data_IF_529672583795
#
_entry.id   IF_529672583795
#
_cell.length_a   1.000
_cell.length_b   1.000
_cell.length_c   1.000
_cell.angle_alpha   90.00
_cell.angle_beta   90.00
_cell.angle_gamma   90.00
#
_symmetry.space_group_name_H-M   'P 1'
#
loop_
_entity.id
_entity.type
_entity.pdbx_description
1 polymer ?
#
# COMPACT_ATOMS: atom_id res chain seq x y z
N UNK A 1 56.12 -46.25 15.05
CA UNK A 1 55.76 -45.89 13.78
C UNK A 1 54.32 -45.80 13.20
N UNK A 2 53.79 -47.20 13.83
CA UNK A 2 52.75 -47.62 13.45
C UNK A 2 51.33 -46.97 14.14
N UNK A 3 51.21 -46.94 15.44
CA UNK A 3 50.67 -46.23 16.58
C UNK A 3 50.19 -44.97 16.65
N UNK A 4 50.85 -44.22 15.86
CA UNK A 4 51.01 -42.36 15.30
C UNK A 4 49.85 -42.60 14.44
N UNK A 5 50.00 -43.07 13.50
CA UNK A 5 49.59 -43.16 11.91
C UNK A 5 47.88 -43.59 12.51
N UNK A 6 47.30 -44.21 13.23
CA UNK A 6 46.33 -45.11 13.66
C UNK A 6 45.52 -43.67 14.55
N UNK A 7 45.73 -42.79 15.37
CA UNK A 7 45.39 -41.78 16.18
C UNK A 7 45.38 -40.61 15.45
N UNK A 8 45.75 -40.57 13.93
CA UNK A 8 45.47 -39.29 13.04
C UNK A 8 44.24 -39.84 12.54
N UNK A 9 44.17 -41.14 12.10
CA UNK A 9 43.25 -41.73 11.07
C UNK A 9 41.79 -41.27 11.99
N UNK A 10 41.76 -41.63 13.62
CA UNK A 10 41.09 -41.98 14.57
C UNK A 10 40.32 -40.51 14.62
N UNK A 11 41.30 -39.38 14.83
CA UNK A 11 40.94 -38.26 15.14
C UNK A 11 40.37 -37.08 13.58
N UNK A 12 40.54 -37.86 11.96
CA UNK A 12 40.06 -37.56 11.38
C UNK A 12 39.00 -38.12 11.01
N UNK A 13 38.32 -39.50 11.64
CA UNK A 13 37.27 -40.01 11.69
C UNK A 13 36.36 -39.04 12.58
N UNK A 14 36.45 -38.62 13.83
CA UNK A 14 35.81 -37.95 15.07
C UNK A 14 35.61 -36.52 14.13
N UNK A 15 36.44 -35.57 13.87
CA UNK A 15 36.25 -35.11 12.95
C UNK A 15 35.13 -34.45 11.54
N UNK A 16 35.09 -35.49 11.08
CA UNK A 16 34.57 -35.49 10.14
C UNK A 16 32.82 -36.06 10.52
N UNK A 17 32.76 -36.91 11.75
CA UNK A 17 31.85 -37.26 12.65
C UNK A 17 31.03 -35.89 12.61
N UNK A 18 32.05 -35.03 13.81
CA UNK A 18 31.19 -33.71 14.27
C UNK A 18 30.62 -32.88 13.31
N UNK A 19 31.52 -32.85 12.49
CA UNK A 19 31.62 -31.73 11.08
C UNK A 19 29.50 -32.32 10.30
N UNK A 20 29.53 -33.49 9.97
CA UNK A 20 28.48 -33.94 9.85
C UNK A 20 26.84 -33.72 10.38
N UNK A 21 27.31 -34.13 11.95
CA UNK A 21 26.41 -33.38 13.20
C UNK A 21 26.56 -31.88 13.06
N UNK A 22 27.08 -31.42 12.74
CA UNK A 22 27.03 -29.88 12.74
C UNK A 22 26.39 -29.40 11.41
N UNK A 23 26.65 -29.85 10.02
CA UNK A 23 25.64 -29.87 9.08
C UNK A 23 24.48 -30.27 9.35
N UNK A 24 24.10 -31.27 9.69
CA UNK A 24 22.49 -31.62 10.30
C UNK A 24 21.57 -30.59 11.27
N UNK A 25 22.59 -30.04 12.39
CA UNK A 25 22.04 -28.86 13.11
C UNK A 25 22.06 -27.70 12.17
N UNK A 26 22.27 -27.29 11.53
CA UNK A 26 22.84 -25.79 10.87
C UNK A 26 21.59 -25.70 9.70
N UNK A 27 21.61 -27.28 9.09
CA UNK A 27 20.03 -27.42 7.81
C UNK A 27 19.20 -27.76 8.57
N UNK A 28 18.65 -28.18 10.01
CA UNK A 28 17.74 -27.73 10.86
C UNK A 28 16.93 -26.74 11.12
N UNK A 29 18.31 -25.95 11.65
CA UNK A 29 18.08 -24.53 11.81
C UNK A 29 17.84 -23.46 10.62
N UNK A 30 18.16 -23.73 9.25
CA UNK A 30 17.98 -22.73 8.00
C UNK A 30 16.33 -23.44 8.02
N UNK A 31 15.87 -24.44 8.03
CA UNK A 31 14.35 -25.01 7.37
C UNK A 31 13.66 -24.57 8.32
N UNK A 32 14.09 -24.20 9.68
CA UNK A 32 13.71 -23.44 10.62
C UNK A 32 12.83 -21.89 10.16
N UNK A 33 14.13 -21.37 10.48
CA UNK A 33 13.98 -19.67 9.87
C UNK A 33 13.65 -19.56 8.70
N UNK A 34 13.91 -20.61 7.95
CA UNK A 34 12.55 -20.08 6.28
C UNK A 34 11.17 -19.98 6.80
N UNK A 35 10.84 -21.56 7.70
CA UNK A 35 9.81 -21.59 7.81
C UNK A 35 8.80 -20.47 8.62
N UNK A 36 9.57 -20.24 9.52
CA UNK A 36 9.28 -18.76 10.51
C UNK A 36 9.42 -17.33 9.35
N UNK A 37 10.27 -17.58 8.59
CA UNK A 37 9.86 -16.03 7.69
C UNK A 37 9.12 -16.24 6.59
N UNK A 38 8.75 -17.13 6.32
CA UNK A 38 7.54 -17.64 5.39
C UNK A 38 6.23 -17.32 6.25
N UNK A 39 6.11 -17.84 7.32
CA UNK A 39 4.86 -17.46 7.98
C UNK A 39 4.96 -15.81 8.55
N UNK A 40 5.99 -15.18 8.69
CA UNK A 40 5.89 -13.38 8.88
C UNK A 40 5.41 -13.00 7.46
N UNK A 41 5.82 -13.56 6.96
CA UNK A 41 5.13 -13.00 5.26
C UNK A 41 4.04 -13.21 5.25
N UNK A 42 3.44 -14.27 5.59
CA UNK A 42 1.86 -14.66 4.93
C UNK A 42 1.05 -13.76 5.91
N UNK A 43 1.74 -13.40 7.67
CA UNK A 43 0.73 -12.66 8.42
C UNK A 43 0.91 -11.10 8.21
N UNK A 44 1.98 -10.67 7.46
CA UNK A 44 2.01 -9.39 6.89
C UNK A 44 1.02 -9.28 5.58
N UNK A 45 0.94 -10.19 4.87
CA UNK A 45 -0.27 -10.15 3.41
C UNK A 45 -1.40 -10.25 4.32
N UNK A 46 -1.81 -10.86 4.75
CA UNK A 46 -2.91 -10.45 5.84
C UNK A 46 -3.27 -9.86 6.36
N UNK A 47 -2.59 -9.10 7.27
CA UNK A 47 -2.64 -8.07 7.88
C UNK A 47 -2.79 -6.85 7.26
N UNK A 48 -2.10 -6.78 5.94
CA UNK A 48 -2.23 -5.88 4.75
C UNK A 48 -3.74 -6.02 4.00
N UNK A 49 -3.91 -7.01 3.50
CA UNK A 49 -5.62 -7.32 2.72
C UNK A 49 -6.59 -6.96 4.13
N UNK A 50 -6.95 -7.68 5.36
CA UNK A 50 -7.48 -6.93 6.28
C UNK A 50 -7.88 -6.18 6.23
N UNK A 51 -6.99 -4.77 5.98
CA UNK A 51 -7.27 -3.12 6.18
C UNK A 51 -7.60 -2.46 5.20
N UNK A 52 -6.63 -3.13 4.04
CA UNK A 52 -6.50 -2.51 2.85
C UNK A 52 -8.15 -2.96 2.07
N UNK A 53 -8.88 -3.94 2.41
CA UNK A 53 -9.67 -4.09 1.74
C UNK A 53 -11.08 -3.08 2.02
N UNK A 54 -11.54 -3.44 3.58
CA UNK A 54 -12.03 -2.55 3.86
C UNK A 54 -12.37 -0.86 3.63
N UNK A 55 -10.76 -0.18 3.16
CA UNK A 55 -10.27 0.88 3.07
C UNK A 55 -11.00 1.18 1.58
N UNK A 56 -10.61 0.14 0.38
CA UNK A 56 -11.03 0.40 -0.89
C UNK A 56 -12.79 0.65 -0.71
N UNK A 57 -13.57 -0.70 -0.41
CA UNK A 57 -14.35 -0.13 -0.17
C UNK A 57 -15.39 0.85 0.19
N UNK A 58 -14.44 1.60 1.72
CA UNK A 58 -15.08 2.82 2.17
C UNK A 58 -14.61 3.64 0.66
N UNK A 59 -13.44 3.75 -0.05
CA UNK A 59 -12.80 5.08 -0.72
C UNK A 59 -14.11 4.63 -2.27
N UNK A 60 -14.86 3.31 -2.32
CA UNK A 60 -15.65 3.21 -3.72
C UNK A 60 -16.93 3.91 -3.36
N UNK A 61 -17.48 3.36 -1.95
CA UNK A 61 -18.69 4.26 -1.66
C UNK A 61 -18.77 5.85 -1.56
N UNK A 62 -17.21 6.41 -1.06
CA UNK A 62 -17.15 7.54 -1.28
C UNK A 62 -17.62 8.60 -2.62
N UNK A 63 -16.44 7.68 -3.36
CA UNK A 63 -16.40 7.74 -5.21
C UNK A 63 -17.88 7.58 -5.41
N UNK A 64 -18.68 6.79 -5.16
CA UNK A 64 -20.12 7.02 -6.04
C UNK A 64 -20.86 7.89 -5.61
N UNK A 65 -20.82 8.63 -4.66
CA UNK A 65 -21.68 9.46 -3.69
C UNK A 65 -20.65 10.97 -4.24
N UNK A 66 -19.85 10.85 -4.80
CA UNK A 66 -18.94 12.31 -4.92
C UNK A 66 -19.51 12.10 -6.84
N UNK A 67 -19.18 10.83 -7.52
CA UNK A 67 -19.79 11.29 -8.73
C UNK A 67 -20.69 11.18 -9.12
N UNK A 68 -21.61 10.71 -8.66
CA UNK A 68 -23.38 11.18 -8.07
C UNK A 68 -23.63 13.02 -8.16
N UNK A 69 -23.05 13.27 -7.46
CA UNK A 69 -23.17 14.82 -7.29
C UNK A 69 -22.44 15.63 -7.97
N UNK A 70 -21.58 15.27 -8.43
CA UNK A 70 -21.06 15.71 -9.49
C UNK A 70 -21.83 15.97 -11.17
N UNK A 71 -22.25 14.42 -11.33
CA UNK A 71 -22.80 14.27 -12.31
C UNK A 71 -24.37 15.48 -11.98
N UNK A 72 -25.00 15.45 -10.99
CA UNK A 72 -26.23 16.45 -11.14
C UNK A 72 -25.60 17.43 -11.32
N UNK A 73 -24.33 18.25 -11.04
CA UNK A 73 -23.87 19.39 -11.57
C UNK A 73 -23.21 19.68 -12.69
N UNK A 74 -23.54 18.79 -13.96
CA UNK A 74 -22.99 18.64 -15.14
C UNK A 74 -21.43 18.46 -15.35
N UNK A 75 -21.18 17.57 -14.50
CA UNK A 75 -19.46 17.39 -14.11
C UNK A 75 -19.29 15.98 -14.05
N UNK A 76 -18.00 15.90 -14.20
CA UNK A 76 -17.48 14.46 -13.68
C UNK A 76 -16.21 14.75 -12.29
N UNK A 77 -16.39 13.80 -11.17
CA UNK A 77 -15.51 13.83 -10.38
C UNK A 77 -15.31 12.67 -9.79
N UNK A 78 -13.95 11.96 -9.71
CA UNK A 78 -14.02 10.33 -9.03
C UNK A 78 -12.91 10.74 -8.11
N UNK A 79 -13.08 9.72 -7.20
CA UNK A 79 -11.95 9.56 -5.85
C UNK A 79 -11.33 8.09 -6.19
N UNK A 80 -9.98 8.42 -5.85
CA UNK A 80 -9.53 7.11 -5.87
C UNK A 80 -8.56 6.56 -4.35
N UNK A 81 -8.16 5.46 -4.48
CA UNK A 81 -6.08 5.23 -3.38
C UNK A 81 -5.54 5.35 -4.26
N UNK A 82 -5.22 6.01 -3.95
CA UNK A 82 -3.56 6.19 -5.06
C UNK A 82 -2.55 5.47 -4.58
N UNK A 83 -2.43 3.72 -5.02
CA UNK A 83 -1.46 3.08 -4.73
C UNK A 83 -0.23 2.83 -5.68
N UNK A 84 1.25 2.75 -4.65
CA UNK A 84 2.30 2.39 -5.73
C UNK A 84 2.32 1.66 -6.59
N UNK A 85 3.03 0.89 -7.65
CA UNK A 85 3.42 0.05 -8.76
C UNK A 85 3.59 -1.03 -7.67
N UNK A 86 4.23 -0.78 -6.60
CA UNK A 86 4.92 -2.41 -5.91
C UNK A 86 3.70 -2.64 -4.84
N UNK A 87 2.91 -1.90 -4.35
CA UNK A 87 1.89 -1.42 -3.51
C UNK A 87 2.52 -2.10 -1.80
N UNK A 88 3.77 -1.86 -1.98
CA UNK A 88 4.21 -2.11 0.13
C UNK A 88 4.87 -1.12 0.13
N UNK A 89 5.28 0.07 -0.41
CA UNK A 89 5.50 1.27 0.21
C UNK A 89 4.32 2.17 0.83
N UNK A 90 3.45 1.89 2.17
CA UNK A 90 2.45 2.35 2.61
C UNK A 90 2.54 3.97 2.81
N UNK A 91 3.50 4.21 2.67
CA UNK A 91 3.60 5.70 3.03
C UNK A 91 3.15 6.62 1.75
N UNK A 92 2.99 5.98 0.82
CA UNK A 92 2.83 6.87 -0.50
C UNK A 92 1.30 6.43 -0.92
N UNK A 93 0.50 5.98 -0.13
CA UNK A 93 -0.95 6.09 -0.10
C UNK A 93 -1.66 6.96 0.10
N UNK A 94 -2.43 7.12 -0.59
CA UNK A 94 -3.22 8.90 -0.59
C UNK A 94 -4.20 8.55 -1.04
N UNK A 95 -5.29 9.54 -0.92
CA UNK A 95 -6.77 9.72 -1.64
C UNK A 95 -6.44 10.47 -2.37
N UNK A 96 -6.63 10.31 -4.11
CA UNK A 96 -6.38 10.99 -4.76
C UNK A 96 -7.63 11.77 -5.09
N UNK A 97 -8.47 12.88 -5.62
CA UNK A 97 -10.00 13.38 -6.37
C UNK A 97 -9.09 14.07 -7.56
N UNK A 98 -10.01 13.63 -8.79
CA UNK A 98 -9.87 14.03 -9.83
C UNK A 98 -11.30 14.73 -10.40
N UNK A 99 -11.09 15.46 -11.18
CA UNK A 99 -12.35 16.41 -11.72
C UNK A 99 -12.36 17.07 -12.78
N UNK A 100 -13.69 16.91 -14.03
CA UNK A 100 -13.42 17.51 -15.18
C UNK A 100 -14.58 18.26 -15.01
N UNK A 101 -14.57 19.75 -15.74
CA UNK A 101 -15.59 20.58 -15.25
C UNK A 101 -16.30 20.51 -16.81
N UNK A 102 -15.95 20.76 -17.98
CA UNK A 102 -16.20 20.66 -19.22
C UNK A 102 -15.91 19.01 -20.34
N UNK A 103 -16.64 19.32 -20.77
CA UNK A 103 -16.75 17.85 -22.01
C UNK A 103 -15.35 17.99 -22.51
N UNK A 104 -14.81 18.84 -22.91
CA UNK A 104 -13.55 18.62 -23.95
C UNK A 104 -12.28 19.08 -23.14
N UNK A 105 -12.24 18.92 -22.09
CA UNK A 105 -11.21 19.16 -21.21
C UNK A 105 -10.88 17.18 -20.32
N UNK A 106 -9.85 16.97 -20.38
CA UNK A 106 -9.05 15.62 -19.51
C UNK A 106 -9.23 15.76 -17.79
N UNK A 107 -9.83 14.31 -17.34
CA UNK A 107 -9.52 14.46 -15.94
C UNK A 107 -8.24 15.29 -14.85
N UNK A 108 -8.54 16.19 -14.26
CA UNK A 108 -7.46 16.52 -13.76
C UNK A 108 -7.99 16.24 -12.34
N UNK A 109 -6.40 16.07 -11.52
CA UNK A 109 -6.16 15.77 -10.14
C UNK A 109 -6.24 17.24 -9.71
N UNK A 110 -7.24 17.15 -8.95
CA UNK A 110 -6.95 18.62 -7.39
C UNK A 110 -5.95 18.93 -6.84
N UNK A 111 -5.18 19.41 -7.01
CA UNK A 111 -4.14 19.53 -5.96
C UNK A 111 -4.17 20.80 -5.96
N UNK A 112 -4.00 21.02 -4.63
CA UNK A 112 -3.92 22.12 -3.44
C UNK A 112 -3.19 23.06 -4.10
N UNK A 113 -2.27 22.80 -4.37
CA UNK A 113 -1.07 23.87 -4.99
C UNK A 113 -0.94 24.51 -6.13
N UNK A 114 -2.44 24.31 -6.99
CA UNK A 114 -2.17 24.18 -8.62
C UNK A 114 -3.57 25.49 -8.62
N UNK A 115 -4.49 25.65 -7.57
CA UNK A 115 -5.59 26.90 -7.70
C UNK A 115 -5.01 28.02 -7.95
N UNK A 116 -4.14 28.39 -7.73
CA UNK A 116 -3.63 30.16 -7.91
C UNK A 116 -2.89 30.27 -8.76
N UNK A 117 -3.80 31.68 -10.06
CA UNK A 117 -3.12 32.38 -10.98
C UNK A 117 -3.01 32.46 -12.29
N UNK A 118 -4.42 32.64 -12.61
CA UNK A 118 -4.22 33.28 -14.05
C UNK A 118 -5.49 33.62 -14.25
N UNK A 119 -6.75 32.53 -13.98
CA UNK A 119 -7.92 32.03 -14.59
C UNK A 119 -9.72 32.39 -13.44
N UNK A 120 -9.66 33.41 -13.20
CA UNK A 120 -10.58 33.92 -12.59
C UNK A 120 -11.27 34.38 -13.91
N UNK A 121 -12.57 34.20 -14.26
CA UNK A 121 -13.96 34.90 -14.11
C UNK A 121 -14.68 33.67 -14.37
N UNK A 122 -15.25 33.50 -13.45
CA UNK A 122 -16.67 32.36 -14.02
C UNK A 122 -16.73 31.24 -12.52
N UNK A 123 -15.79 30.31 -12.55
CA UNK A 123 -15.95 28.72 -12.12
C UNK A 123 -15.18 29.17 -11.08
N UNK A 124 -14.85 29.78 -10.45
CA UNK A 124 -14.03 29.78 -9.28
C UNK A 124 -14.72 30.48 -8.22
N UNK A 125 -15.72 31.01 -8.19
CA UNK A 125 -16.68 32.08 -7.21
C UNK A 125 -17.73 31.65 -6.74
N UNK A 126 -18.29 31.08 -7.72
CA UNK A 126 -19.78 29.91 -7.63
C UNK A 126 -19.22 28.87 -6.80
N UNK A 127 -18.27 28.13 -7.44
CA UNK A 127 -18.05 26.84 -6.56
C UNK A 127 -17.12 26.91 -5.48
N UNK A 128 -16.42 28.02 -4.83
CA UNK A 128 -16.17 28.07 -4.21
C UNK A 128 -17.09 28.39 -2.52
N UNK A 129 -17.67 29.26 -3.02
CA UNK A 129 -18.80 29.40 -2.39
C UNK A 129 -20.00 28.58 -1.47
N UNK A 130 -20.65 28.36 -2.97
CA UNK A 130 -21.88 27.26 -2.71
C UNK A 130 -20.42 25.68 -2.33
N UNK A 131 -19.55 25.44 -2.30
CA UNK A 131 -19.17 24.40 -2.16
C UNK A 131 -18.85 24.39 -0.21
N UNK A 132 -18.38 25.26 -0.13
CA UNK A 132 -18.39 25.33 1.50
C UNK A 132 -19.31 25.38 2.23
N UNK A 133 -19.87 26.07 1.69
CA UNK A 133 -21.49 26.15 2.09
C UNK A 133 -22.56 24.62 2.91
N UNK A 134 -22.15 23.92 1.29
CA UNK A 134 -23.09 22.64 1.39
C UNK A 134 -21.94 21.54 2.01
N UNK A 135 -20.69 21.50 1.91
CA UNK A 135 -19.86 20.64 2.34
C UNK A 135 -20.07 20.54 4.23
N UNK A 136 -19.51 21.98 4.70
CA UNK A 136 -20.00 22.19 5.76
C UNK A 136 -21.45 22.08 6.33
N UNK A 137 -23.02 21.86 5.41
CA UNK A 137 -23.98 21.34 5.58
C UNK A 137 -24.03 19.50 6.26
N UNK A 138 -22.95 19.43 4.99
CA UNK A 138 -23.37 18.02 5.06
C UNK A 138 -22.29 17.13 6.20
N UNK A 139 -21.31 18.09 6.69
CA UNK A 139 -20.61 17.49 7.78
C UNK A 139 -21.23 17.60 9.13
N UNK A 140 -21.96 18.90 9.31
CA UNK A 140 -22.55 19.68 10.46
C UNK A 140 -24.01 18.89 11.03
N UNK A 141 -24.76 18.17 10.01
CA UNK A 141 -25.90 17.81 9.85
C UNK A 141 -26.33 16.35 9.85
N UNK A 142 -25.35 15.19 10.39
CA UNK A 142 -25.11 14.38 10.42
C UNK A 142 -23.88 13.84 11.86
#
# INVERSE_FOLDING_TARGET
MHSSSLNDEEAATRQYEANESKIKELKEQIEKEDEEYQNHEQNIEELKNRWLEPLDEMIKKINEKFSKFFRDMNCVGEVDLLKDETETDFKKYGVQIRVKFRSEESLHVLDAHHQSGGERRGVSLLCCTSWHYKILIIVLLE
#
